data_IF_418957920188
#
_entry.id   IF_418957920188
#
_cell.length_a   1.000
_cell.length_b   1.000
_cell.length_c   1.000
_cell.angle_alpha   90.00
_cell.angle_beta   90.00
_cell.angle_gamma   90.00
#
_symmetry.space_group_name_H-M   'P 1'
#
loop_
_entity.id
_entity.type
_entity.pdbx_description
1 polymer ?
2 non-polymer ?
3 water ?
#
# COMPACT_ATOMS: atom_id res chain seq x y z
N UNK A 4 -20.08 30.18 -16.53
CA UNK A 4 -19.33 30.90 -15.48
C UNK A 4 -18.15 30.00 -15.15
N UNK A 5 -17.33 29.59 -16.10
CA UNK A 5 -16.19 28.75 -15.78
C UNK A 5 -15.13 29.70 -15.14
N UNK A 6 -14.56 29.22 -14.03
CA UNK A 6 -13.46 29.86 -13.28
C UNK A 6 -12.10 29.18 -13.50
N UNK A 7 -11.01 29.93 -13.56
CA UNK A 7 -9.72 29.25 -13.65
C UNK A 7 -9.24 29.04 -12.22
N UNK A 8 -8.64 27.87 -11.99
CA UNK A 8 -8.03 27.51 -10.72
C UNK A 8 -6.57 27.19 -10.98
N UNK A 9 -5.75 27.41 -9.96
CA UNK A 9 -4.32 27.09 -10.12
C UNK A 9 -3.92 25.87 -9.28
N UNK A 10 -3.24 24.93 -9.93
CA UNK A 10 -2.59 23.77 -9.27
C UNK A 10 -1.11 23.91 -9.58
N UNK A 11 -0.31 22.99 -9.04
CA UNK A 11 1.13 22.99 -9.27
C UNK A 11 1.55 21.75 -10.05
N UNK A 12 2.67 21.88 -10.72
CA UNK A 12 3.39 20.73 -11.23
C UNK A 12 4.87 20.88 -11.01
N UNK A 13 5.58 19.72 -11.16
CA UNK A 13 7.05 19.74 -11.01
C UNK A 13 7.59 18.53 -11.78
N UNK A 14 8.71 18.76 -12.49
CA UNK A 14 9.39 17.67 -13.22
C UNK A 14 10.43 17.02 -12.32
N UNK A 15 10.66 15.74 -12.47
CA UNK A 15 11.57 14.97 -11.62
C UNK A 15 12.33 13.97 -12.43
N UNK A 16 13.51 13.63 -11.93
CA UNK A 16 14.32 12.53 -12.46
C UNK A 16 14.40 11.46 -11.40
N UNK A 17 14.52 10.21 -11.87
CA UNK A 17 14.58 9.05 -10.94
C UNK A 17 15.70 8.13 -11.41
N UNK A 18 16.72 7.96 -10.57
CA UNK A 18 17.88 7.17 -11.03
C UNK A 18 17.51 5.70 -11.25
N UNK A 19 18.16 5.06 -12.24
CA UNK A 19 17.82 3.69 -12.58
C UNK A 19 18.37 2.71 -11.50
N UNK A 20 17.92 1.45 -11.61
CA UNK A 20 18.48 0.36 -10.74
C UNK A 20 18.20 0.65 -9.28
N UNK A 21 17.02 1.20 -8.97
CA UNK A 21 16.50 1.29 -7.62
C UNK A 21 16.48 2.70 -7.12
N UNK A 22 16.60 3.75 -7.98
CA UNK A 22 16.48 5.09 -7.44
C UNK A 22 15.10 5.37 -6.86
N UNK A 23 15.11 6.24 -5.85
CA UNK A 23 13.87 6.68 -5.20
C UNK A 23 13.88 8.18 -5.20
N UNK A 24 12.88 8.83 -5.70
CA UNK A 24 12.78 10.28 -5.68
C UNK A 24 11.52 10.65 -4.90
N UNK A 25 11.69 11.49 -3.88
CA UNK A 25 10.55 12.04 -3.10
C UNK A 25 9.92 13.16 -3.87
N UNK A 26 8.63 13.07 -4.18
CA UNK A 26 7.95 14.10 -4.98
C UNK A 26 6.93 14.90 -4.18
N UNK A 27 6.57 14.43 -2.96
CA UNK A 27 5.76 15.21 -2.06
C UNK A 27 6.04 14.69 -0.67
N UNK A 28 5.82 15.51 0.35
CA UNK A 28 5.99 15.10 1.72
C UNK A 28 5.26 16.00 2.66
N UNK A 29 4.83 15.47 3.77
CA UNK A 29 4.11 16.24 4.75
C UNK A 29 4.35 15.69 6.12
N UNK A 30 4.73 16.55 7.07
CA UNK A 30 4.97 16.14 8.44
C UNK A 30 4.10 16.97 9.31
N UNK A 31 3.21 16.32 10.04
CA UNK A 31 2.22 16.96 10.93
C UNK A 31 2.26 16.17 12.24
N UNK A 32 3.30 16.42 13.07
CA UNK A 32 3.59 15.51 14.16
C UNK A 32 2.70 15.73 15.38
N UNK A 33 1.95 16.83 15.42
CA UNK A 33 1.09 17.11 16.59
C UNK A 33 -0.28 16.59 16.33
N UNK A 34 -0.92 17.05 15.28
CA UNK A 34 -2.24 16.65 14.87
C UNK A 34 -2.15 16.10 13.47
N UNK A 35 -2.50 14.82 13.25
CA UNK A 35 -2.36 14.23 11.91
C UNK A 35 -3.28 14.82 10.92
N UNK A 36 -2.97 14.70 9.63
CA UNK A 36 -3.77 15.29 8.55
C UNK A 36 -3.85 14.34 7.39
N UNK A 37 -4.95 14.39 6.66
CA UNK A 37 -5.07 13.78 5.33
C UNK A 37 -4.07 14.44 4.38
N UNK A 38 -3.58 13.73 3.40
CA UNK A 38 -2.59 14.20 2.47
C UNK A 38 -3.09 14.86 1.22
N UNK A 39 -2.42 14.60 0.12
CA UNK A 39 -2.67 15.30 -1.16
C UNK A 39 -2.52 14.28 -2.26
N UNK A 40 -3.44 14.35 -3.21
CA UNK A 40 -3.41 13.46 -4.38
C UNK A 40 -2.57 14.09 -5.48
N UNK A 41 -2.05 13.24 -6.39
CA UNK A 41 -1.25 13.77 -7.51
C UNK A 41 -1.56 12.89 -8.72
N UNK A 42 -1.22 13.47 -9.89
CA UNK A 42 -1.09 12.63 -11.08
C UNK A 42 0.37 12.56 -11.47
N UNK A 43 0.79 11.41 -11.96
CA UNK A 43 2.14 11.26 -12.47
C UNK A 43 2.08 10.97 -14.00
N UNK A 44 2.87 11.76 -14.77
CA UNK A 44 3.06 11.47 -16.20
C UNK A 44 4.50 10.97 -16.32
N UNK A 45 4.60 9.74 -16.86
CA UNK A 45 5.91 9.16 -17.09
C UNK A 45 6.46 9.62 -18.43
N UNK A 46 7.52 10.43 -18.44
CA UNK A 46 8.04 11.05 -19.66
C UNK A 46 9.38 10.38 -20.08
N UNK A 47 9.70 9.27 -19.48
CA UNK A 47 10.92 8.52 -19.82
C UNK A 47 10.56 7.28 -20.63
N UNK A 48 11.55 6.43 -20.80
CA UNK A 48 11.40 5.28 -21.74
C UNK A 48 11.00 4.01 -21.04
N UNK A 49 11.11 3.92 -19.73
CA UNK A 49 10.78 2.71 -19.00
C UNK A 49 9.75 2.99 -17.93
N UNK A 50 9.34 1.91 -17.28
CA UNK A 50 8.25 2.02 -16.28
C UNK A 50 8.79 2.61 -14.94
N UNK A 51 7.89 3.15 -14.14
CA UNK A 51 8.17 3.68 -12.80
C UNK A 51 7.10 3.16 -11.86
N UNK A 52 7.49 2.98 -10.58
CA UNK A 52 6.48 2.75 -9.53
C UNK A 52 6.23 4.04 -8.74
N UNK A 53 4.98 4.39 -8.48
CA UNK A 53 4.67 5.46 -7.56
C UNK A 53 4.08 4.87 -6.30
N UNK A 54 4.51 5.37 -5.16
CA UNK A 54 3.96 4.88 -3.88
C UNK A 54 3.55 6.03 -2.97
N UNK A 55 2.44 5.82 -2.27
CA UNK A 55 2.02 6.68 -1.17
C UNK A 55 2.45 6.01 0.12
N UNK A 56 3.29 6.67 0.91
CA UNK A 56 3.86 6.07 2.11
C UNK A 56 3.51 6.89 3.34
N UNK A 57 3.53 6.25 4.51
CA UNK A 57 3.19 6.91 5.76
C UNK A 57 4.14 6.49 6.84
N UNK A 58 4.20 7.30 7.91
CA UNK A 58 5.03 6.96 9.07
C UNK A 58 4.26 7.29 10.35
N UNK A 59 4.58 6.51 11.38
CA UNK A 59 4.03 6.69 12.73
C UNK A 59 4.74 7.87 13.41
N UNK A 60 4.25 8.28 14.60
CA UNK A 60 4.99 9.26 15.39
C UNK A 60 6.42 8.83 15.55
N UNK A 61 7.34 9.78 15.41
CA UNK A 61 8.78 9.56 15.59
C UNK A 61 9.32 8.66 14.47
N UNK A 62 8.55 8.41 13.42
CA UNK A 62 9.00 7.51 12.36
C UNK A 62 9.36 6.11 12.91
N UNK A 63 8.71 5.71 13.98
CA UNK A 63 9.06 4.37 14.55
C UNK A 63 8.72 3.29 13.54
N UNK A 64 9.70 2.46 13.24
CA UNK A 64 9.57 1.40 12.23
C UNK A 64 9.67 1.84 10.79
N UNK A 65 9.99 3.11 10.55
CA UNK A 65 10.28 3.60 9.20
C UNK A 65 9.02 3.77 8.36
N UNK A 66 9.22 3.99 7.09
CA UNK A 66 8.09 4.26 6.17
C UNK A 66 7.31 2.97 5.88
N UNK A 67 6.01 3.11 5.71
CA UNK A 67 5.13 2.00 5.34
C UNK A 67 4.41 2.35 4.07
N UNK A 68 4.06 1.37 3.25
CA UNK A 68 3.40 1.56 2.01
C UNK A 68 1.87 1.49 2.14
N UNK A 69 1.19 2.59 1.84
CA UNK A 69 -0.29 2.60 1.81
C UNK A 69 -0.81 2.30 0.42
N UNK A 70 -0.16 2.75 -0.65
CA UNK A 70 -0.60 2.54 -2.04
C UNK A 70 0.61 2.42 -2.92
N UNK A 71 0.49 1.61 -3.97
CA UNK A 71 1.57 1.47 -4.92
C UNK A 71 1.01 1.20 -6.32
N UNK A 72 1.59 1.72 -7.38
CA UNK A 72 1.09 1.46 -8.72
C UNK A 72 2.26 1.65 -9.71
N UNK A 73 2.23 0.84 -10.80
CA UNK A 73 3.27 0.90 -11.83
C UNK A 73 2.75 1.69 -12.98
N UNK A 74 3.52 2.65 -13.50
CA UNK A 74 3.16 3.53 -14.58
C UNK A 74 4.10 3.33 -15.76
N UNK A 75 3.58 2.93 -16.92
CA UNK A 75 4.43 2.69 -18.12
C UNK A 75 4.81 4.01 -18.82
N UNK A 76 5.74 3.91 -19.79
CA UNK A 76 6.20 5.16 -20.48
C UNK A 76 4.99 5.83 -21.09
N UNK A 77 5.03 7.15 -21.08
CA UNK A 77 4.02 8.00 -21.71
C UNK A 77 2.66 7.96 -20.97
N UNK A 78 2.44 7.13 -19.97
CA UNK A 78 1.14 7.09 -19.31
C UNK A 78 1.06 8.15 -18.22
N UNK A 79 -0.18 8.55 -17.96
CA UNK A 79 -0.48 9.38 -16.82
C UNK A 79 -1.40 8.62 -15.89
N UNK A 80 -1.14 8.67 -14.60
CA UNK A 80 -1.88 7.92 -13.61
C UNK A 80 -2.27 8.78 -12.40
N UNK A 81 -3.51 8.64 -11.91
CA UNK A 81 -3.97 9.43 -10.72
C UNK A 81 -3.81 8.63 -9.47
N UNK A 82 -2.93 9.13 -8.57
CA UNK A 82 -2.76 8.55 -7.25
C UNK A 82 -3.59 9.34 -6.27
N UNK A 83 -4.72 8.74 -5.86
CA UNK A 83 -5.59 9.41 -4.88
C UNK A 83 -5.01 9.17 -3.47
N UNK A 84 -5.00 10.23 -2.67
CA UNK A 84 -4.50 10.06 -1.32
C UNK A 84 -5.36 9.09 -0.53
N UNK A 85 -4.82 8.36 0.46
CA UNK A 85 -5.67 7.59 1.37
C UNK A 85 -6.68 8.49 2.04
N UNK A 86 -7.83 7.96 2.43
CA UNK A 86 -8.82 8.80 3.12
C UNK A 86 -8.45 9.05 4.59
N UNK A 87 -7.48 8.35 5.17
CA UNK A 87 -7.13 8.49 6.58
C UNK A 87 -5.94 9.50 6.72
N UNK A 88 -5.76 9.98 7.96
CA UNK A 88 -4.84 11.04 8.33
C UNK A 88 -3.56 10.45 8.91
N UNK A 89 -2.43 11.11 8.68
CA UNK A 89 -1.13 10.62 9.09
C UNK A 89 -0.36 11.65 9.83
N UNK A 90 0.62 11.24 10.63
CA UNK A 90 1.62 12.10 11.23
C UNK A 90 2.74 12.44 10.25
N UNK A 91 3.09 11.48 9.40
CA UNK A 91 4.11 11.61 8.37
C UNK A 91 3.62 10.95 7.14
N UNK A 92 3.85 11.54 5.97
CA UNK A 92 3.46 10.92 4.71
C UNK A 92 4.34 11.47 3.61
N UNK A 93 4.46 10.69 2.53
CA UNK A 93 5.21 11.15 1.38
C UNK A 93 4.75 10.38 0.16
N UNK A 94 5.09 10.88 -1.00
CA UNK A 94 4.92 10.19 -2.25
C UNK A 94 6.31 10.03 -2.85
N UNK A 95 6.65 8.82 -3.24
CA UNK A 95 7.91 8.56 -3.89
C UNK A 95 7.66 7.94 -5.28
N UNK A 96 8.62 8.15 -6.15
CA UNK A 96 8.68 7.48 -7.42
C UNK A 96 9.94 6.64 -7.42
N UNK A 97 9.79 5.35 -7.77
CA UNK A 97 10.86 4.36 -7.69
C UNK A 97 11.08 3.82 -9.11
N UNK A 98 12.39 3.78 -9.44
CA UNK A 98 12.79 3.31 -10.78
C UNK A 98 13.61 2.06 -10.60
N UNK A 99 12.99 0.92 -10.84
CA UNK A 99 13.68 -0.39 -10.70
C UNK A 99 14.26 -0.84 -12.02
N UNK A 100 14.14 -0.09 -13.09
CA UNK A 100 14.61 -0.50 -14.38
C UNK A 100 15.96 0.04 -14.69
N UNK A 101 16.41 -0.34 -15.92
CA UNK A 101 17.75 0.11 -16.32
C UNK A 101 17.77 1.49 -16.98
N UNK A 102 16.63 1.95 -17.50
CA UNK A 102 16.58 3.27 -18.16
C UNK A 102 16.41 4.35 -17.09
N UNK A 103 17.13 5.46 -17.27
CA UNK A 103 16.89 6.65 -16.44
C UNK A 103 15.43 7.03 -16.42
N UNK A 104 14.95 7.48 -15.26
CA UNK A 104 13.51 7.75 -15.09
C UNK A 104 13.27 9.26 -15.12
N UNK A 105 12.12 9.57 -15.73
CA UNK A 105 11.71 11.00 -15.82
C UNK A 105 10.22 11.02 -15.65
N UNK A 106 9.70 12.00 -14.90
CA UNK A 106 8.26 12.16 -14.79
C UNK A 106 7.96 13.62 -14.45
N UNK A 107 6.66 13.94 -14.69
CA UNK A 107 6.09 15.22 -14.19
C UNK A 107 4.95 14.79 -13.21
N UNK A 108 4.94 15.50 -12.07
CA UNK A 108 3.90 15.29 -11.06
C UNK A 108 2.99 16.57 -11.11
N UNK A 109 1.68 16.31 -11.07
CA UNK A 109 0.65 17.37 -11.06
C UNK A 109 -0.01 17.23 -9.67
N UNK A 110 0.07 18.30 -8.91
CA UNK A 110 -0.37 18.24 -7.50
C UNK A 110 -1.79 18.81 -7.42
N UNK A 111 -2.67 18.00 -6.83
CA UNK A 111 -4.09 18.42 -6.72
C UNK A 111 -4.25 19.25 -5.52
N UNK A 112 -4.47 20.56 -5.67
CA UNK A 112 -4.47 21.43 -4.49
C UNK A 112 -5.88 21.47 -3.96
N UNK A 113 -6.00 22.00 -2.76
CA UNK A 113 -7.29 22.22 -2.07
C UNK A 113 -7.89 23.51 -2.64
N UNK A 114 -9.13 23.48 -3.07
CA UNK A 114 -9.91 24.59 -3.64
C UNK A 114 -11.25 24.65 -2.84
N UNK A 115 -11.71 25.86 -2.49
CA UNK A 115 -13.10 26.16 -1.95
C UNK A 115 -13.38 27.44 -2.66
N UNK B 4 -18.37 -32.72 12.78
CA UNK B 4 -17.09 -32.04 12.44
C UNK B 4 -15.98 -32.55 13.38
N UNK B 5 -14.71 -32.75 12.96
CA UNK B 5 -13.58 -33.14 13.83
C UNK B 5 -13.13 -31.84 14.49
N UNK B 6 -12.91 -31.87 15.82
CA UNK B 6 -12.43 -30.66 16.54
C UNK B 6 -11.20 -30.17 15.82
N UNK B 7 -11.24 -28.89 15.47
CA UNK B 7 -10.21 -28.21 14.70
C UNK B 7 -8.82 -28.41 15.35
N UNK B 8 -7.88 -28.77 14.48
CA UNK B 8 -6.48 -28.99 14.89
C UNK B 8 -5.66 -27.80 14.39
N UNK B 9 -4.51 -27.51 15.02
CA UNK B 9 -3.72 -26.29 14.73
C UNK B 9 -3.33 -25.98 13.26
N UNK B 10 -3.45 -24.71 12.86
CA UNK B 10 -3.24 -24.08 11.53
C UNK B 10 -1.86 -23.55 11.16
N UNK B 11 -0.91 -24.44 10.82
CA UNK B 11 0.46 -23.93 10.54
C UNK B 11 0.43 -23.21 9.21
N UNK B 12 -0.23 -23.76 8.21
CA UNK B 12 -0.33 -23.09 6.91
C UNK B 12 -1.67 -23.35 6.26
N UNK B 13 -2.00 -22.52 5.29
CA UNK B 13 -3.21 -22.72 4.51
C UNK B 13 -2.97 -22.29 3.10
N UNK B 14 -3.50 -23.02 2.14
CA UNK B 14 -3.35 -22.67 0.74
C UNK B 14 -4.56 -21.88 0.31
N UNK B 15 -4.34 -20.79 -0.42
CA UNK B 15 -5.40 -19.90 -0.85
C UNK B 15 -5.33 -19.69 -2.35
N UNK B 16 -6.47 -19.35 -2.93
CA UNK B 16 -6.56 -18.93 -4.31
C UNK B 16 -7.00 -17.46 -4.33
N UNK B 17 -6.59 -16.74 -5.38
CA UNK B 17 -6.89 -15.32 -5.49
C UNK B 17 -7.30 -15.09 -6.96
N UNK B 18 -8.55 -14.68 -7.17
CA UNK B 18 -9.00 -14.55 -8.54
C UNK B 18 -8.30 -13.40 -9.28
N UNK B 19 -8.07 -13.56 -10.61
CA UNK B 19 -7.35 -12.51 -11.38
C UNK B 19 -8.24 -11.30 -11.55
N UNK B 20 -7.62 -10.26 -12.10
CA UNK B 20 -8.33 -9.04 -12.52
C UNK B 20 -9.00 -8.37 -11.33
N UNK B 21 -8.32 -8.38 -10.19
CA UNK B 21 -8.71 -7.62 -9.03
C UNK B 21 -9.29 -8.45 -7.91
N UNK B 22 -9.07 -9.76 -7.91
CA UNK B 22 -9.55 -10.57 -6.76
C UNK B 22 -8.88 -10.18 -5.47
N UNK B 23 -9.59 -10.35 -4.38
CA UNK B 23 -9.11 -10.11 -3.03
C UNK B 23 -9.45 -11.29 -2.16
N UNK B 24 -8.48 -11.89 -1.55
CA UNK B 24 -8.76 -13.03 -0.65
C UNK B 24 -8.32 -12.65 0.75
N UNK B 25 -9.21 -12.78 1.73
CA UNK B 25 -8.86 -12.53 3.11
C UNK B 25 -8.23 -13.74 3.75
N UNK B 26 -6.99 -13.63 4.22
CA UNK B 26 -6.26 -14.78 4.71
C UNK B 26 -6.09 -14.77 6.24
N UNK B 27 -6.45 -13.63 6.89
CA UNK B 27 -6.47 -13.59 8.35
C UNK B 27 -7.37 -12.42 8.73
N UNK B 28 -7.93 -12.45 9.93
CA UNK B 28 -8.71 -11.33 10.43
C UNK B 28 -8.82 -11.38 11.91
N UNK B 29 -9.03 -10.21 12.53
CA UNK B 29 -9.24 -10.19 13.97
C UNK B 29 -10.05 -8.99 14.34
N UNK B 30 -11.13 -9.22 15.09
CA UNK B 30 -12.02 -8.17 15.54
C UNK B 30 -12.02 -8.18 17.04
N UNK B 31 -11.58 -7.07 17.63
CA UNK B 31 -11.44 -6.90 19.07
C UNK B 31 -12.07 -5.54 19.43
N UNK B 32 -13.42 -5.50 19.43
CA UNK B 32 -14.08 -4.18 19.42
C UNK B 32 -14.16 -3.50 20.76
N UNK B 33 -13.91 -4.20 21.86
CA UNK B 33 -14.09 -3.63 23.16
C UNK B 33 -12.78 -3.08 23.56
N UNK B 34 -11.74 -3.90 23.60
CA UNK B 34 -10.40 -3.50 23.92
C UNK B 34 -9.54 -3.93 22.76
N UNK B 35 -8.75 -3.00 22.19
CA UNK B 35 -7.97 -3.35 20.93
C UNK B 35 -6.83 -4.32 21.24
N UNK B 36 -6.27 -4.90 20.18
CA UNK B 36 -5.20 -5.87 20.40
C UNK B 36 -4.25 -5.81 19.20
N UNK B 37 -3.00 -6.12 19.48
CA UNK B 37 -2.00 -6.25 18.39
C UNK B 37 -2.30 -7.52 17.60
N UNK B 38 -1.82 -7.51 16.35
CA UNK B 38 -2.15 -8.59 15.41
C UNK B 38 -1.16 -9.74 15.40
N UNK B 39 -1.01 -10.32 14.22
CA UNK B 39 -0.21 -11.54 14.05
C UNK B 39 0.51 -11.40 12.72
N UNK B 40 1.79 -11.76 12.68
CA UNK B 40 2.62 -11.77 11.44
C UNK B 40 2.38 -13.03 10.70
N UNK B 41 2.59 -12.99 9.36
CA UNK B 41 2.48 -14.21 8.53
C UNK B 41 3.63 -14.18 7.52
N UNK B 42 3.91 -15.33 6.92
CA UNK B 42 4.71 -15.39 5.68
C UNK B 42 3.80 -15.79 4.55
N UNK B 43 4.03 -15.20 3.37
CA UNK B 43 3.30 -15.59 2.17
C UNK B 43 4.31 -16.18 1.15
N UNK B 44 3.99 -17.34 0.63
CA UNK B 44 4.74 -17.94 -0.51
C UNK B 44 3.80 -17.88 -1.70
N UNK B 45 4.27 -17.18 -2.76
CA UNK B 45 3.47 -17.16 -4.00
C UNK B 45 3.74 -18.39 -4.84
N UNK B 46 2.77 -19.25 -5.03
CA UNK B 46 2.93 -20.50 -5.76
C UNK B 46 2.27 -20.47 -7.14
N UNK B 47 1.87 -19.28 -7.59
CA UNK B 47 1.24 -19.11 -8.90
C UNK B 47 2.25 -18.59 -9.87
N UNK B 48 1.80 -18.19 -11.04
CA UNK B 48 2.67 -17.74 -12.14
C UNK B 48 2.83 -16.25 -12.21
N UNK B 49 1.97 -15.47 -11.56
CA UNK B 49 2.04 -14.04 -11.61
C UNK B 49 2.19 -13.44 -10.22
N UNK B 50 2.32 -12.12 -10.15
CA UNK B 50 2.56 -11.43 -8.91
C UNK B 50 1.25 -11.28 -8.10
N UNK B 51 1.43 -11.08 -6.80
CA UNK B 51 0.34 -10.82 -5.87
C UNK B 51 0.72 -9.65 -4.99
N UNK B 52 -0.22 -8.92 -4.43
CA UNK B 52 0.07 -7.95 -3.39
C UNK B 52 -0.54 -8.41 -2.09
N UNK B 53 0.24 -8.39 -1.02
CA UNK B 53 -0.30 -8.66 0.32
C UNK B 53 -0.44 -7.37 1.08
N UNK B 54 -1.52 -7.18 1.80
CA UNK B 54 -1.70 -5.98 2.60
C UNK B 54 -2.18 -6.32 3.99
N UNK B 55 -1.65 -5.55 4.96
CA UNK B 55 -2.10 -5.54 6.32
C UNK B 55 -3.06 -4.36 6.44
N UNK B 56 -4.32 -4.58 6.84
CA UNK B 56 -5.33 -3.53 6.88
C UNK B 56 -5.90 -3.40 8.28
N UNK B 57 -6.45 -2.22 8.60
CA UNK B 57 -7.04 -2.01 9.93
C UNK B 57 -8.28 -1.17 9.78
N UNK B 58 -9.11 -1.20 10.86
CA UNK B 58 -10.30 -0.37 10.91
C UNK B 58 -10.44 0.24 12.28
N UNK B 59 -11.11 1.40 12.31
CA UNK B 59 -11.45 2.11 13.54
C UNK B 59 -12.64 1.47 14.20
N UNK B 60 -12.99 1.88 15.42
CA UNK B 60 -14.27 1.45 16.00
C UNK B 60 -15.39 1.65 15.03
N UNK B 61 -16.29 0.66 14.98
CA UNK B 61 -17.48 0.65 14.15
C UNK B 61 -17.11 0.62 12.67
N UNK B 62 -15.84 0.34 12.34
CA UNK B 62 -15.42 0.36 10.94
C UNK B 62 -15.70 1.68 10.26
N UNK B 63 -15.64 2.78 11.06
CA UNK B 63 -15.93 4.10 10.46
C UNK B 63 -14.90 4.41 9.38
N UNK B 64 -15.33 4.76 8.20
CA UNK B 64 -14.42 5.06 7.11
C UNK B 64 -13.92 3.79 6.42
N UNK B 65 -14.32 2.59 6.81
CA UNK B 65 -13.90 1.37 6.11
C UNK B 65 -12.46 0.96 6.44
N UNK B 66 -11.93 0.02 5.65
CA UNK B 66 -10.61 -0.48 5.86
C UNK B 66 -9.58 0.52 5.44
N UNK B 67 -8.49 0.59 6.19
CA UNK B 67 -7.32 1.41 5.87
C UNK B 67 -6.11 0.51 5.66
N UNK B 68 -5.17 0.89 4.82
CA UNK B 68 -3.97 0.11 4.57
C UNK B 68 -2.84 0.50 5.52
N UNK B 69 -2.36 -0.41 6.33
CA UNK B 69 -1.15 -0.19 7.13
C UNK B 69 0.09 -0.52 6.33
N UNK B 70 0.12 -1.65 5.65
CA UNK B 70 1.30 -2.06 4.92
C UNK B 70 0.91 -2.75 3.66
N UNK B 71 1.72 -2.72 2.62
CA UNK B 71 1.46 -3.32 1.35
C UNK B 71 2.74 -3.77 0.70
N UNK B 72 2.77 -4.94 0.09
CA UNK B 72 4.02 -5.42 -0.53
C UNK B 72 3.66 -6.32 -1.71
N UNK B 73 4.43 -6.16 -2.78
CA UNK B 73 4.32 -7.03 -3.98
C UNK B 73 5.20 -8.26 -3.85
N UNK B 74 4.60 -9.42 -4.09
CA UNK B 74 5.28 -10.69 -4.00
C UNK B 74 5.28 -11.35 -5.36
N UNK B 75 6.45 -11.50 -5.98
CA UNK B 75 6.53 -12.16 -7.32
C UNK B 75 6.36 -13.65 -7.23
N UNK B 76 6.19 -14.30 -8.40
CA UNK B 76 6.00 -15.77 -8.40
C UNK B 76 7.20 -16.41 -7.69
N UNK B 77 6.95 -17.45 -6.97
CA UNK B 77 7.94 -18.30 -6.35
C UNK B 77 8.58 -17.59 -5.10
N UNK B 78 8.31 -16.33 -4.80
CA UNK B 78 8.91 -15.65 -3.66
C UNK B 78 8.14 -15.94 -2.39
N UNK B 79 8.89 -15.89 -1.29
CA UNK B 79 8.31 -15.91 0.04
C UNK B 79 8.62 -14.58 0.71
N UNK B 80 7.63 -13.99 1.36
CA UNK B 80 7.80 -12.68 2.00
C UNK B 80 7.22 -12.73 3.41
N UNK B 81 7.94 -12.13 4.36
CA UNK B 81 7.45 -12.05 5.75
C UNK B 81 6.73 -10.74 5.95
N UNK B 82 5.46 -10.81 6.29
CA UNK B 82 4.67 -9.60 6.63
C UNK B 82 4.64 -9.51 8.15
N UNK B 83 5.42 -8.56 8.67
CA UNK B 83 5.48 -8.31 10.11
C UNK B 83 4.24 -7.46 10.50
N UNK B 84 3.57 -7.87 11.57
CA UNK B 84 2.39 -7.11 11.99
C UNK B 84 2.77 -5.73 12.41
N UNK B 85 1.88 -4.74 12.34
CA UNK B 85 2.19 -3.42 12.92
C UNK B 85 2.45 -3.50 14.38
N UNK B 86 3.08 -2.43 14.89
CA UNK B 86 3.23 -2.17 16.30
C UNK B 86 1.92 -1.89 17.04
N UNK B 87 1.00 -1.20 16.37
CA UNK B 87 -0.21 -0.77 17.09
C UNK B 87 -1.22 -1.89 17.34
N UNK B 88 -1.98 -1.66 18.38
CA UNK B 88 -3.19 -2.47 18.66
C UNK B 88 -4.33 -1.83 17.88
N UNK B 89 -5.22 -2.69 17.40
CA UNK B 89 -6.36 -2.25 16.56
C UNK B 89 -7.66 -2.81 17.10
N UNK B 90 -8.76 -2.19 16.75
CA UNK B 90 -10.11 -2.70 16.97
C UNK B 90 -10.49 -3.69 15.91
N UNK B 91 -10.02 -3.49 14.67
CA UNK B 91 -10.32 -4.39 13.54
C UNK B 91 -9.07 -4.48 12.70
N UNK B 92 -8.75 -5.66 12.19
CA UNK B 92 -7.56 -5.80 11.34
C UNK B 92 -7.72 -7.01 10.51
N UNK B 93 -7.04 -7.05 9.37
CA UNK B 93 -7.10 -8.22 8.49
C UNK B 93 -5.86 -8.22 7.62
N UNK B 94 -5.63 -9.36 7.00
CA UNK B 94 -4.60 -9.53 5.97
C UNK B 94 -5.28 -9.98 4.71
N UNK B 95 -5.05 -9.30 3.60
CA UNK B 95 -5.61 -9.66 2.31
C UNK B 95 -4.51 -9.91 1.32
N UNK B 96 -4.79 -10.74 0.33
CA UNK B 96 -3.95 -10.96 -0.83
C UNK B 96 -4.76 -10.54 -2.03
N UNK B 97 -4.16 -9.70 -2.88
CA UNK B 97 -4.81 -9.08 -4.00
C UNK B 97 -4.14 -9.49 -5.28
N UNK B 98 -4.93 -9.87 -6.29
CA UNK B 98 -4.41 -10.28 -7.57
C UNK B 98 -4.94 -9.38 -8.65
N UNK B 99 -4.07 -8.48 -9.10
CA UNK B 99 -4.46 -7.53 -10.17
C UNK B 99 -4.00 -8.02 -11.54
N UNK B 100 -3.48 -9.21 -11.62
CA UNK B 100 -2.94 -9.73 -12.84
C UNK B 100 -3.92 -10.56 -13.62
N UNK B 101 -3.51 -11.02 -14.78
CA UNK B 101 -4.33 -11.86 -15.60
C UNK B 101 -4.29 -13.32 -15.19
N UNK B 102 -3.23 -13.80 -14.58
CA UNK B 102 -3.11 -15.17 -14.17
C UNK B 102 -3.85 -15.42 -12.87
N UNK B 103 -4.47 -16.59 -12.74
CA UNK B 103 -5.02 -16.99 -11.46
C UNK B 103 -3.95 -16.96 -10.38
N UNK B 104 -4.38 -16.61 -9.18
CA UNK B 104 -3.41 -16.44 -8.07
C UNK B 104 -3.48 -17.61 -7.10
N UNK B 105 -2.28 -17.96 -6.62
CA UNK B 105 -2.19 -19.07 -5.63
C UNK B 105 -1.09 -18.68 -4.64
N UNK B 106 -1.38 -18.94 -3.36
CA UNK B 106 -0.33 -18.71 -2.36
C UNK B 106 -0.58 -19.66 -1.18
N UNK B 107 0.52 -19.84 -0.41
CA UNK B 107 0.40 -20.46 0.88
C UNK B 107 0.76 -19.41 1.94
N UNK B 108 -0.08 -19.36 2.98
CA UNK B 108 0.19 -18.46 4.11
C UNK B 108 0.61 -19.33 5.30
N UNK B 109 1.72 -18.90 5.92
CA UNK B 109 2.26 -19.58 7.12
C UNK B 109 1.98 -18.68 8.31
N UNK B 110 1.32 -19.25 9.31
CA UNK B 110 0.81 -18.48 10.42
C UNK B 110 1.63 -18.80 11.64
N UNK B 111 1.86 -17.72 12.40
CA UNK B 111 2.81 -17.55 13.53
C UNK B 111 2.03 -17.24 14.79
X LIG C 1 -6.76 16.98 7.46
X LIG C 1 -7.86 17.86 7.63
X LIG C 1 -7.36 15.84 7.85
X LIG C 1 -5.51 17.43 7.06
X LIG D 1 5.35 -1.81 4.34
X LIG D 1 4.47 -1.45 3.64
X LIG D 1 5.65 -1.12 5.39
X LIG D 1 5.87 -3.00 4.34
X LIG E 1 6.21 -2.86 -2.48
X LIG E 1 4.95 -2.43 -2.44
X LIG E 1 7.07 -1.94 -2.28
X LIG E 1 6.48 -4.13 -2.69
X LIG F 1 -2.48 -6.82 23.27
X LIG F 1 -2.89 -5.88 22.54
X LIG F 1 -1.16 -6.93 23.15
X LIG F 1 -3.08 -7.64 24.08
X LIG G 1 10.94 -12.75 11.16
X LIG G 1 10.76 -13.72 10.16
X LIG G 1 11.45 -11.48 10.79
X LIG G 1 10.57 -13.15 12.46
X LIG H 1 2.63 -0.44 10.89
X LIG H 1 2.01 0.43 11.81
X LIG H 1 3.77 -1.20 10.71
X LIG H 1 2.00 -0.75 9.77
#
# INVERSE_FOLDING_TARGET
MSNNIKHETDYSHDWTVEPNGGVTEVDSKHTPIIPEVGRSVDIENTGRGELTIQYQWGAPFMAGGWKVAKSHVVQRDETYHLQRPDNAFYHQRIVVINNGASRGFCTIYYHLEHHHHHH
MSNNIKHETDYSHDWTVEPNGGVTEVDSKHTPIIPEVGRSVDIENTGRGELTIQYQWGAPFMAGGWKVAKSHVVQRDETYHLQRPDNAFYHQRIVVINNGASRGFCTIYYHLEHHHHHH
NO3 N O1 O2 O3
NO3 N O1 O2 O3
NO3 N O1 O2 O3
NO3 N O1 O2 O3
NO3 N O1 O2 O3
NO3 N O1 O2 O3
#
